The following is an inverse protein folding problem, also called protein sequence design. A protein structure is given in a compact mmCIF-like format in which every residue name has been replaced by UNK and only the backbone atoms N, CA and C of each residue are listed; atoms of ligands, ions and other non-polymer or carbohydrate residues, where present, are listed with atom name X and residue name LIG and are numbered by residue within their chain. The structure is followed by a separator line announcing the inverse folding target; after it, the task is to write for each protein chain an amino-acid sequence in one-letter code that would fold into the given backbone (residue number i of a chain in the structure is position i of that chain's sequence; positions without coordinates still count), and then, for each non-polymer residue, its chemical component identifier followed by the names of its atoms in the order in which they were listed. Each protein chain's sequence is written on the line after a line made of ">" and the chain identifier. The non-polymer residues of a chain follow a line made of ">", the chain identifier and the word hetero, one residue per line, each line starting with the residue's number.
data_IF_421512654446
#
_entry.id   IF_421512654446
#
_cell.length_a   1.000
_cell.length_b   1.000
_cell.length_c   1.000
_cell.angle_alpha   90.00
_cell.angle_beta   90.00
_cell.angle_gamma   90.00
#
_symmetry.space_group_name_H-M   'P 1'
#
loop_
_entity.id
_entity.type
_entity.pdbx_description
1 polymer ?
#
# COMPACT_ATOMS: atom_id res chain seq x y z
N UNK A 1 11.79 18.69 -20.92
CA UNK A 1 12.37 17.45 -19.69
C UNK A 1 12.80 16.86 -20.78
N UNK A 2 13.80 15.80 -20.77
CA UNK A 2 14.37 14.79 -21.71
C UNK A 2 13.21 13.66 -21.97
N UNK A 3 12.86 13.23 -22.58
CA UNK A 3 12.28 12.15 -22.98
C UNK A 3 12.23 11.19 -22.40
N UNK A 4 10.95 10.65 -21.49
CA UNK A 4 11.34 10.08 -20.74
C UNK A 4 11.44 8.22 -21.22
N UNK A 5 10.85 8.18 -22.72
CA UNK A 5 11.65 6.87 -23.48
C UNK A 5 13.06 6.51 -24.06
N UNK A 6 13.67 8.00 -22.93
CA UNK A 6 15.30 7.21 -23.30
C UNK A 6 15.46 6.93 -21.61
N UNK A 7 14.63 7.37 -20.70
CA UNK A 7 15.21 6.61 -18.86
C UNK A 7 14.76 5.66 -18.53
N UNK A 8 13.60 5.28 -19.70
CA UNK A 8 12.76 3.61 -19.02
C UNK A 8 12.64 3.02 -20.06
N UNK A 9 12.59 1.59 -19.68
CA UNK A 9 12.60 0.78 -20.88
C UNK A 9 13.29 0.48 -21.83
N UNK A 10 14.55 1.16 -22.00
CA UNK A 10 15.44 1.61 -23.33
C UNK A 10 15.54 0.14 -24.07
N UNK A 11 15.97 0.10 -25.23
CA UNK A 11 16.47 -0.84 -25.76
C UNK A 11 17.27 -1.96 -25.39
N UNK A 12 18.30 -1.32 -24.68
CA UNK A 12 19.63 -2.81 -23.98
C UNK A 12 19.35 -2.99 -22.50
N UNK A 13 18.01 -2.59 -22.16
CA UNK A 13 17.90 -2.78 -20.38
C UNK A 13 18.07 -3.89 -20.34
N UNK A 14 17.14 -4.50 -20.84
CA UNK A 14 16.52 -6.09 -20.38
C UNK A 14 18.57 -6.62 -20.42
N UNK A 15 19.34 -6.77 -21.37
CA UNK A 15 20.69 -7.00 -21.75
C UNK A 15 21.52 -6.86 -20.34
N UNK A 16 21.25 -5.52 -20.13
CA UNK A 16 22.22 -5.17 -18.73
C UNK A 16 21.75 -5.59 -17.93
N UNK A 17 20.22 -6.23 -17.36
CA UNK A 17 19.98 -6.66 -16.40
C UNK A 17 20.13 -8.04 -16.27
N UNK A 18 19.99 -8.97 -17.37
CA UNK A 18 20.63 -10.08 -17.59
C UNK A 18 21.99 -10.45 -17.64
N UNK A 19 22.79 -9.36 -17.51
CA UNK A 19 24.15 -9.31 -17.26
C UNK A 19 24.55 -9.32 -16.06
N UNK A 20 23.97 -8.16 -15.66
CA UNK A 20 24.25 -8.23 -13.94
C UNK A 20 23.50 -9.30 -13.54
N UNK A 21 22.79 -9.91 -13.50
CA UNK A 21 21.73 -11.25 -12.54
C UNK A 21 23.01 -12.69 -12.87
N UNK A 22 23.14 -12.82 -14.46
CA UNK A 22 24.05 -14.06 -14.07
C UNK A 22 25.79 -13.71 -13.57
N UNK A 23 25.80 -12.44 -13.44
CA UNK A 23 26.94 -12.20 -12.84
C UNK A 23 27.58 -11.58 -11.30
N UNK A 24 26.07 -11.79 -10.63
CA UNK A 24 25.59 -11.42 -9.46
C UNK A 24 24.87 -11.93 -8.38
N UNK A 25 23.75 -11.25 -8.81
CA UNK A 25 22.41 -12.38 -7.52
C UNK A 25 21.89 -13.46 -8.24
N UNK A 26 21.38 -13.68 -9.35
CA UNK A 26 21.34 -14.48 -10.16
C UNK A 26 21.67 -16.02 -10.11
N UNK A 27 23.38 -16.08 -10.21
CA UNK A 27 24.05 -16.82 -9.72
C UNK A 27 24.09 -17.27 -8.41
N UNK A 28 24.16 -16.56 -7.51
CA UNK A 28 24.00 -17.20 -6.10
C UNK A 28 22.44 -17.20 -5.79
N UNK A 29 21.73 -17.36 -6.55
CA UNK A 29 20.16 -17.97 -6.08
C UNK A 29 19.46 -16.72 -5.28
N UNK A 30 19.66 -15.63 -5.19
CA UNK A 30 19.06 -14.43 -4.32
C UNK A 30 17.75 -13.45 -5.03
N UNK A 31 17.04 -13.59 -4.01
CA UNK A 31 15.91 -12.55 -4.26
C UNK A 31 16.53 -11.33 -4.46
N UNK A 32 15.64 -10.80 -6.08
CA UNK A 32 16.18 -9.94 -6.42
C UNK A 32 15.11 -8.61 -6.08
N UNK A 33 15.20 -7.62 -6.40
CA UNK A 33 13.47 -6.66 -6.89
C UNK A 33 14.05 -5.48 -7.47
N UNK A 34 13.31 -5.32 -8.54
CA UNK A 34 13.56 -3.82 -9.15
C UNK A 34 12.99 -3.12 -8.80
N UNK A 35 12.64 -1.54 -8.77
CA UNK A 35 11.88 -0.78 -9.20
C UNK A 35 11.46 -0.23 -10.35
N UNK A 36 10.45 -0.13 -11.10
CA UNK A 36 9.66 -0.10 -12.21
C UNK A 36 8.99 0.96 -12.90
N UNK A 37 9.29 1.72 -12.96
CA UNK A 37 7.93 3.27 -12.60
C UNK A 37 7.44 2.98 -13.89
N UNK A 38 7.42 2.73 -15.20
CA UNK A 38 6.70 2.39 -16.21
C UNK A 38 6.34 1.43 -16.39
N UNK A 39 6.82 0.27 -15.60
CA UNK A 39 5.89 -0.90 -16.12
C UNK A 39 4.25 -1.35 -16.13
N UNK A 40 4.02 -2.01 -16.90
CA UNK A 40 3.47 -2.59 -17.74
C UNK A 40 2.86 -3.94 -16.96
N UNK A 41 1.75 -4.55 -17.28
CA UNK A 41 1.81 -6.50 -16.66
C UNK A 41 2.91 -6.72 -17.86
N UNK A 42 2.56 -6.45 -19.16
CA UNK A 42 3.63 -7.14 -20.65
C UNK A 42 5.16 -6.94 -20.35
N UNK A 43 5.45 -5.82 -19.96
CA UNK A 43 6.69 -5.54 -19.87
C UNK A 43 7.62 -6.31 -18.26
N UNK A 44 6.67 -6.08 -16.94
CA UNK A 44 6.98 -6.45 -15.98
C UNK A 44 6.84 -7.80 -16.03
N UNK A 45 6.33 -8.91 -16.86
CA UNK A 45 7.01 -10.49 -17.33
C UNK A 45 8.55 -10.52 -17.80
N UNK A 46 8.89 -9.40 -18.37
CA UNK A 46 10.83 -9.44 -19.24
C UNK A 46 11.03 -9.27 -18.03
N UNK A 47 11.03 -7.95 -16.90
CA UNK A 47 11.74 -8.01 -15.66
C UNK A 47 11.79 -9.16 -14.52
N UNK A 48 10.55 -9.71 -14.53
CA UNK A 48 10.37 -10.69 -13.38
C UNK A 48 9.34 -12.18 -13.71
N UNK A 49 10.44 -12.96 -15.51
CA UNK A 49 10.32 -13.94 -15.89
C UNK A 49 10.54 -15.05 -15.14
N UNK A 50 9.81 -16.30 -15.23
CA UNK A 50 9.67 -17.34 -14.13
C UNK A 50 10.39 -18.60 -14.24
N UNK A 51 11.57 -17.69 -15.60
CA UNK A 51 12.90 -18.39 -15.60
C UNK A 51 14.15 -18.00 -14.48
N UNK A 52 13.59 -16.51 -14.30
CA UNK A 52 15.23 -15.65 -13.39
C UNK A 52 16.03 -15.60 -13.67
N UNK A 53 15.96 -15.22 -15.22
CA UNK A 53 17.22 -14.47 -15.89
C UNK A 53 17.52 -13.05 -15.82
N UNK A 54 16.32 -12.58 -15.28
CA UNK A 54 16.49 -10.99 -14.33
C UNK A 54 15.94 -10.83 -13.10
N UNK A 55 15.00 -9.74 -12.67
CA UNK A 55 14.56 -10.08 -11.42
C UNK A 55 13.77 -10.99 -10.80
N UNK A 56 13.84 -11.20 -9.06
CA UNK A 56 12.49 -11.93 -9.27
C UNK A 56 11.01 -11.41 -8.81
N UNK A 57 11.21 -10.02 -8.76
CA UNK A 57 9.54 -9.33 -9.07
C UNK A 57 10.27 -7.71 -9.34
N UNK A 58 9.28 -7.26 -9.54
CA UNK A 58 9.55 -5.13 -9.75
C UNK A 58 8.51 -4.97 -9.13
N UNK A 59 9.06 -3.36 -8.72
CA UNK A 59 7.58 -2.72 -7.58
C UNK A 59 7.10 -2.03 -9.19
N UNK A 60 6.01 -2.21 -9.33
CA UNK A 60 4.95 -1.12 -10.20
C UNK A 60 4.30 -0.38 -9.64
N UNK A 61 3.90 1.08 -10.23
CA UNK A 61 3.61 2.34 -9.61
C UNK A 61 2.07 2.69 -10.15
N UNK A 62 1.52 2.39 -10.67
CA UNK A 62 -0.14 2.46 -11.61
C UNK A 62 -0.80 2.45 -10.47
N UNK A 63 -0.90 1.59 -9.43
CA UNK A 63 -2.22 1.92 -8.86
C UNK A 63 -1.88 3.24 -7.38
N UNK A 64 -0.58 3.47 -7.73
CA UNK A 64 -0.32 4.99 -6.53
C UNK A 64 -0.13 6.14 -7.16
N UNK A 65 -0.09 6.18 -8.09
CA UNK A 65 -0.07 7.17 -9.25
C UNK A 65 -1.83 7.94 -9.64
N UNK A 66 -2.75 7.02 -8.77
CA UNK A 66 -4.39 7.49 -9.26
C UNK A 66 -4.61 8.59 -8.64
N UNK A 67 -4.36 9.12 -8.04
CA UNK A 67 -4.99 10.36 -6.98
C UNK A 67 -3.84 11.52 -7.22
N UNK A 68 -3.52 11.52 -8.71
CA UNK A 68 -2.65 12.59 -9.37
C UNK A 68 -3.55 13.06 -10.30
N UNK A 69 -3.85 14.17 -10.78
CA UNK A 69 -4.95 14.83 -12.06
C UNK A 69 -3.87 14.87 -13.15
N UNK A 70 -4.54 14.21 -14.52
CA UNK A 70 -4.29 13.66 -15.64
C UNK A 70 -3.25 14.47 -16.10
N UNK A 71 -3.61 15.99 -15.64
CA UNK A 71 -2.65 17.54 -16.57
C UNK A 71 -1.81 18.03 -15.75
N UNK A 72 -1.97 17.82 -14.54
CA UNK A 72 -1.26 18.07 -13.32
C UNK A 72 0.27 17.16 -12.66
N UNK A 73 0.48 17.36 -11.79
CA UNK A 73 1.72 16.79 -10.77
C UNK A 73 1.49 16.57 -9.84
N UNK A 74 1.90 15.99 -8.92
CA UNK A 74 1.76 14.71 -7.81
C UNK A 74 1.12 15.65 -6.49
N UNK A 75 1.62 17.46 -6.89
CA UNK A 75 0.93 18.69 -5.60
C UNK A 75 -0.56 19.03 -6.14
N UNK A 76 -0.67 18.53 -7.44
CA UNK A 76 -2.46 18.75 -7.69
C UNK A 76 -3.00 17.37 -7.29
N UNK A 77 -3.99 18.02 -5.87
CA UNK A 77 -4.83 16.92 -5.05
C UNK A 77 -6.09 16.72 -5.64
N UNK A 78 -6.01 15.10 -5.71
CA UNK A 78 -7.76 14.92 -6.12
C UNK A 78 -7.66 13.39 -5.21
N UNK A 79 -9.12 13.43 -5.34
CA UNK A 79 -9.73 11.90 -4.13
C UNK A 79 -9.14 10.57 -5.24
N UNK A 80 -8.73 9.51 -4.62
CA UNK A 80 -8.63 8.14 -5.35
C UNK A 80 -9.83 7.94 -6.28
N UNK A 81 -9.43 7.87 -7.57
CA UNK A 81 -10.80 7.34 -8.62
C UNK A 81 -11.04 5.85 -8.21
N UNK A 82 -11.82 5.87 -7.43
CA UNK A 82 -11.85 4.54 -6.92
C UNK A 82 -12.12 3.15 -7.88
N UNK A 83 -13.11 3.32 -8.82
CA UNK A 83 -13.18 2.60 -9.49
C UNK A 83 -11.96 1.73 -10.90
N UNK A 84 -11.40 2.40 -10.85
CA UNK A 84 -9.74 2.83 -11.84
C UNK A 84 -8.71 2.11 -10.97
N UNK A 85 -9.03 2.46 -9.47
CA UNK A 85 -8.07 1.83 -8.90
C UNK A 85 -8.29 0.26 -8.36
N UNK A 86 -9.65 0.14 -8.56
CA UNK A 86 -10.28 -1.63 -8.65
C UNK A 86 -10.01 -2.32 -9.44
N UNK A 87 -9.84 -1.17 -11.22
CA UNK A 87 -9.12 -2.07 -12.31
C UNK A 87 -7.55 -2.40 -12.45
N UNK A 88 -7.05 -1.07 -11.87
CA UNK A 88 -5.66 -1.49 -11.99
C UNK A 88 -5.23 -2.85 -11.10
N UNK A 89 -5.78 -2.69 -9.74
CA UNK A 89 -5.57 -4.01 -9.16
C UNK A 89 -5.97 -5.41 -9.58
N UNK A 90 -6.79 -5.25 -9.82
CA UNK A 90 -7.58 -6.19 -10.78
C UNK A 90 -6.61 -6.57 -12.36
N UNK A 91 -6.00 -5.92 -13.03
CA UNK A 91 -5.21 -6.55 -13.87
C UNK A 91 -4.06 -6.48 -13.77
N UNK A 92 -3.02 -6.21 -12.69
CA UNK A 92 -1.93 -6.57 -11.89
C UNK A 92 -2.14 -7.74 -11.36
N UNK A 93 -3.19 -8.43 -10.49
CA UNK A 93 -3.35 -9.58 -10.39
C UNK A 93 -3.44 -10.78 -10.90
N UNK A 94 -4.93 -10.11 -11.95
CA UNK A 94 -5.24 -11.20 -13.15
C UNK A 94 -4.01 -11.32 -13.83
N UNK A 95 -3.19 -10.55 -14.43
CA UNK A 95 -2.22 -10.44 -15.58
C UNK A 95 -0.64 -11.53 -15.51
N UNK A 96 -0.36 -11.16 -13.96
CA UNK A 96 0.48 -12.14 -13.39
C UNK A 96 0.82 -13.38 -12.60
N UNK A 97 -0.92 -13.63 -13.04
CA UNK A 97 -1.07 -15.09 -11.93
C UNK A 97 -0.05 -16.22 -13.09
N UNK A 98 0.02 -17.30 -12.41
CA UNK A 98 0.94 -18.01 -13.48
C UNK A 98 2.31 -17.71 -14.21
N UNK A 99 2.38 -16.60 -14.05
CA UNK A 99 3.40 -15.98 -15.13
C UNK A 99 4.45 -15.32 -14.87
N UNK A 100 4.12 -13.97 -13.46
CA UNK A 100 4.99 -13.45 -13.37
C UNK A 100 4.81 -13.64 -11.41
N UNK A 101 5.12 -12.38 -10.58
CA UNK A 101 5.25 -11.93 -9.79
C UNK A 101 5.09 -10.96 -8.76
N UNK A 102 3.75 -10.08 -8.14
CA UNK A 102 3.61 -9.04 -7.88
C UNK A 102 4.59 -8.56 -6.30
N UNK A 103 4.66 -7.46 -6.62
CA UNK A 103 5.26 -6.48 -5.42
C UNK A 103 3.81 -6.12 -4.47
N UNK A 104 3.60 -6.44 -3.97
CA UNK A 104 2.51 -5.85 -2.92
C UNK A 104 2.91 -4.19 -1.63
N UNK A 105 2.78 -3.49 -1.83
CA UNK A 105 3.00 -2.40 -1.08
C UNK A 105 2.02 -1.10 -1.28
N UNK A 106 2.00 -0.58 -0.19
CA UNK A 106 1.30 0.87 -0.20
C UNK A 106 2.01 2.08 -0.10
N UNK A 107 3.16 1.95 0.60
CA UNK A 107 3.63 3.19 0.73
C UNK A 107 4.95 2.33 0.54
N UNK A 108 6.30 3.57 0.64
CA UNK A 108 7.51 2.96 0.93
C UNK A 108 8.23 4.18 1.25
N UNK A 109 9.60 4.62 1.07
CA UNK A 109 10.20 6.40 1.39
C UNK A 109 10.13 7.26 0.64
N UNK A 110 9.92 6.98 -0.70
CA UNK A 110 9.19 7.99 -1.76
C UNK A 110 7.48 8.32 -1.63
N UNK A 111 6.89 7.94 -0.99
CA UNK A 111 5.03 8.11 -0.86
C UNK A 111 4.78 8.58 0.69
N UNK A 112 3.87 9.65 0.56
CA UNK A 112 3.13 9.44 1.98
C UNK A 112 2.89 8.60 2.56
N UNK A 113 2.45 8.34 4.03
CA UNK A 113 1.88 7.50 4.64
C UNK A 113 0.23 7.31 4.13
N UNK A 114 0.41 6.18 3.85
CA UNK A 114 -1.10 5.45 3.45
C UNK A 114 -1.90 5.84 4.48
N UNK A 115 -2.21 5.06 5.19
CA UNK A 115 -2.89 5.65 6.43
C UNK A 115 -3.81 7.25 6.12
N UNK A 116 -2.71 8.05 6.33
CA UNK A 116 -3.37 9.76 5.53
C UNK A 116 -3.52 9.70 4.20
N UNK A 117 -3.56 9.02 3.77
CA UNK A 117 -3.38 9.37 1.76
C UNK A 117 -4.77 8.48 1.71
N UNK A 118 -5.09 7.29 1.90
CA UNK A 118 -5.94 6.58 1.40
C UNK A 118 -6.71 6.09 2.60
N UNK A 119 -6.34 5.41 3.37
CA UNK A 119 -6.97 5.42 4.60
C UNK A 119 -7.66 6.79 5.22
N UNK A 120 -7.94 6.74 6.98
CA UNK A 120 -8.74 8.12 7.64
C UNK A 120 -7.82 8.45 9.14
N UNK A 121 -7.04 8.90 8.57
CA UNK A 121 -5.60 9.44 10.25
C UNK A 121 -6.66 9.74 11.30
N UNK A 122 -7.54 10.45 11.13
CA UNK A 122 -8.46 10.51 12.54
C UNK A 122 -8.48 9.72 13.39
N UNK A 123 -8.46 10.31 15.16
CA UNK A 123 -8.11 9.29 16.35
C UNK A 123 -9.58 8.43 16.03
N UNK A 124 -10.59 8.73 15.54
CA UNK A 124 -12.25 7.08 15.66
C UNK A 124 -11.36 6.12 14.64
N UNK A 125 -11.04 6.98 13.25
CA UNK A 125 -10.95 5.63 12.53
C UNK A 125 -9.16 5.19 12.27
N UNK A 126 -8.70 5.88 13.00
CA UNK A 126 -7.05 5.64 12.33
C UNK A 126 -6.74 3.98 12.36
N UNK A 127 -6.93 3.70 13.35
CA UNK A 127 -6.55 1.28 14.18
C UNK A 127 -7.26 1.21 12.50
N UNK A 128 -8.74 1.10 12.62
CA UNK A 128 -9.66 0.44 11.92
C UNK A 128 -9.11 0.69 10.16
N UNK A 129 -8.94 1.77 9.62
CA UNK A 129 -8.79 2.23 8.04
C UNK A 129 -7.12 1.53 7.69
N UNK A 130 -6.32 1.25 8.96
CA UNK A 130 -5.22 0.77 8.78
C UNK A 130 -5.53 -0.77 8.43
N UNK A 131 -5.82 -1.27 9.30
CA UNK A 131 -6.28 -2.79 9.57
C UNK A 131 -7.28 -2.99 8.04
N UNK A 132 -7.68 -2.31 7.27
CA UNK A 132 -8.49 -2.32 6.28
C UNK A 132 -7.64 -2.28 5.07
N UNK A 133 -6.67 -1.13 4.96
CA UNK A 133 -5.56 -1.39 4.06
C UNK A 133 -4.59 -2.49 4.19
N UNK A 134 -4.58 -2.89 5.27
CA UNK A 134 -3.97 -4.00 5.47
C UNK A 134 -4.65 -5.52 4.87
N UNK A 135 -5.50 -5.88 5.38
CA UNK A 135 -6.90 -7.07 4.92
C UNK A 135 -6.70 -6.58 3.35
N UNK A 136 -7.08 -5.52 2.45
CA UNK A 136 -7.10 -5.65 1.20
C UNK A 136 -5.79 -6.07 0.56
N UNK A 137 -4.53 -5.94 0.71
CA UNK A 137 -3.68 -5.84 0.21
C UNK A 137 -3.07 -7.67 0.43
N UNK A 138 -3.17 -7.87 1.78
CA UNK A 138 -2.51 -9.19 2.80
C UNK A 138 -3.45 -10.46 2.05
N UNK A 139 -4.78 -9.93 1.55
CA UNK A 139 -5.29 -11.25 0.81
C UNK A 139 -5.11 -11.48 -0.60
N UNK A 140 -4.12 -10.69 -1.63
CA UNK A 140 -3.88 -10.66 -3.12
C UNK A 140 -2.64 -11.48 -3.07
N UNK A 141 -2.62 -11.97 -4.41
CA UNK A 141 -1.18 -12.92 -4.91
C UNK A 141 0.27 -11.84 -4.84
N UNK A 142 1.08 -12.39 -4.39
CA UNK A 142 2.59 -11.92 -4.37
C UNK A 142 3.02 -11.68 -3.13
N UNK A 143 4.36 -10.91 -3.31
CA UNK A 143 5.23 -10.35 -1.74
C UNK A 143 4.81 -9.13 -1.00
N UNK A 144 4.21 -8.90 -0.15
CA UNK A 144 3.96 -7.92 0.45
C UNK A 144 5.36 -7.39 1.34
N UNK A 145 5.53 -5.98 1.11
CA UNK A 145 6.41 -5.32 1.43
C UNK A 145 5.69 -4.24 2.69
N UNK A 146 5.54 -4.23 4.10
CA UNK A 146 5.31 -3.14 4.65
C UNK A 146 6.26 -2.33 4.94
N UNK A 147 5.82 -1.09 4.36
CA UNK A 147 7.12 0.11 4.90
C UNK A 147 6.95 0.37 6.36
N UNK A 148 8.23 0.53 7.21
CA UNK A 148 8.12 1.04 8.38
C UNK A 148 6.92 1.95 8.72
N UNK A 149 6.48 1.29 10.06
CA UNK A 149 5.56 2.68 10.99
C UNK A 149 3.99 2.32 10.13
N UNK A 150 4.04 1.29 8.81
CA UNK A 150 2.66 0.84 8.22
C UNK A 150 2.05 0.04 9.31
N UNK A 151 2.87 -1.40 9.69
CA UNK A 151 2.78 -1.79 11.10
C UNK A 151 1.75 -1.38 12.23
N UNK A 152 2.32 0.09 12.33
CA UNK A 152 2.03 0.67 13.58
C UNK A 152 0.43 1.45 12.90
N UNK A 153 0.08 1.99 12.05
CA UNK A 153 -0.86 3.13 11.59
C UNK A 153 0.42 4.67 11.75
N UNK A 154 1.03 4.54 11.69
CA UNK A 154 1.89 5.87 11.98
C UNK A 154 1.52 6.65 10.46
N UNK A 155 1.40 8.12 10.87
CA UNK A 155 0.27 9.25 9.71
C UNK A 155 1.45 10.39 9.23
N UNK A 156 0.76 10.69 8.59
CA UNK A 156 1.46 11.98 7.83
C UNK A 156 1.76 12.80 9.13
N UNK A 157 2.74 14.11 8.86
CA UNK A 157 3.12 15.06 10.02
C UNK A 157 3.22 16.49 9.61
N UNK A 158 2.37 17.50 10.10
CA UNK A 158 2.56 18.73 9.69
C UNK A 158 3.40 19.36 9.99
N UNK A 159 4.65 19.56 9.51
CA UNK A 159 6.11 20.29 9.06
C UNK A 159 5.69 21.62 8.62
N UNK A 160 6.37 22.85 9.77
CA UNK A 160 6.60 23.89 9.06
C UNK A 160 7.93 23.99 7.83
N UNK A 161 7.89 25.18 6.99
CA UNK A 161 8.59 24.82 5.82
C UNK A 161 10.07 24.62 5.83
N UNK A 162 10.32 25.42 7.28
CA UNK A 162 11.49 25.36 7.76
C UNK A 162 12.20 23.89 8.19
N UNK A 163 10.80 23.18 8.46
CA UNK A 163 11.53 21.91 8.62
C UNK A 163 11.75 20.55 7.32
N UNK A 164 10.94 21.01 6.54
CA UNK A 164 11.12 19.90 5.38
C UNK A 164 12.42 19.95 4.75
N UNK A 165 13.18 18.60 4.18
CA UNK A 165 14.34 18.82 3.87
C UNK A 165 14.37 17.99 2.80
N UNK A 166 13.12 17.44 2.09
CA UNK A 166 13.31 16.92 0.70
C UNK A 166 13.23 17.83 -0.29
N UNK A 167 14.13 18.20 -1.33
CA UNK A 167 14.56 19.28 -2.43
C UNK A 167 13.00 18.77 -3.10
N UNK A 168 12.37 18.30 -3.59
CA UNK A 168 11.62 18.06 -4.69
C UNK A 168 10.35 18.92 -3.33
N UNK A 169 10.17 18.73 -2.81
CA UNK A 169 8.90 19.08 -1.83
C UNK A 169 9.30 20.85 -1.33
N UNK A 170 10.64 21.18 -1.35
CA UNK A 170 11.23 22.51 -1.65
C UNK A 170 11.20 23.15 -2.47
N UNK A 171 11.43 22.37 -3.88
CA UNK A 171 11.19 22.82 -4.91
C UNK A 171 9.72 23.74 -5.55
N UNK A 172 8.80 22.27 -5.32
CA UNK A 172 7.51 22.49 -5.24
C UNK A 172 6.93 23.76 -4.84
N UNK A 173 7.14 23.71 -3.64
CA UNK A 173 7.00 25.22 -2.39
C UNK A 173 6.69 26.37 -3.34
N UNK A 174 7.83 26.72 -3.66
CA UNK A 174 9.01 27.50 -4.84
C UNK A 174 8.27 28.05 -5.89
N UNK A 175 8.03 27.10 -6.72
CA UNK A 175 7.12 26.96 -8.12
C UNK A 175 6.14 27.44 -7.93
N UNK A 176 5.06 26.90 -7.07
CA UNK A 176 3.47 27.22 -7.08
C UNK A 176 3.73 28.51 -6.38
N UNK A 177 3.92 28.78 -5.48
CA UNK A 177 4.32 30.45 -5.01
C UNK A 177 4.50 31.39 -6.26
N UNK A 178 5.60 31.00 -6.78
CA UNK A 178 5.91 32.34 -7.71
C UNK A 178 4.66 31.86 -9.36
N UNK A 179 4.38 31.01 -9.48
CA UNK A 179 3.04 30.56 -10.01
C UNK A 179 1.85 31.16 -9.63
N UNK A 180 1.59 31.62 -8.72
CA UNK A 180 0.76 32.71 -7.56
C UNK A 180 -0.54 31.51 -7.18
N UNK A 181 -0.09 30.42 -6.90
CA UNK A 181 -0.48 29.46 -5.53
C UNK A 181 -1.12 29.96 -4.18
N UNK A 182 -2.18 29.96 -3.87
CA UNK A 182 -2.25 30.60 -2.44
C UNK A 182 -1.54 29.26 -1.37
N UNK A 183 -0.67 30.25 -0.32
CA UNK A 183 -0.10 29.66 0.40
C UNK A 183 -0.18 28.54 0.96
N UNK A 184 -1.62 28.35 1.63
CA UNK A 184 -2.45 27.74 2.46
C UNK A 184 -2.62 26.48 1.43
N UNK A 185 -2.99 26.26 0.18
CA UNK A 185 -3.20 25.50 -0.64
C UNK A 185 -2.34 24.89 -0.72
N UNK A 186 -0.25 25.26 -1.31
CA UNK A 186 0.69 24.85 -1.25
C UNK A 186 0.77 23.91 -0.17
N UNK A 187 1.11 24.32 1.20
CA UNK A 187 1.30 23.85 2.57
C UNK A 187 -0.04 22.50 2.39
N UNK A 188 -0.82 22.37 2.06
CA UNK A 188 -1.53 21.09 2.00
C UNK A 188 -1.68 19.95 1.34
N UNK A 189 -0.66 20.51 -0.26
CA UNK A 189 -0.43 19.64 -1.09
C UNK A 189 1.03 19.39 -0.59
N UNK A 190 1.64 19.93 0.59
CA UNK A 190 3.39 19.55 0.62
C UNK A 190 3.09 18.57 2.09
N UNK A 191 2.07 18.82 3.11
CA UNK A 191 1.13 18.18 4.07
C UNK A 191 1.20 16.90 3.60
N UNK A 192 0.17 16.52 2.11
CA UNK A 192 -0.49 15.01 1.93
C UNK A 192 0.61 14.45 0.89
N UNK A 193 1.63 15.22 0.37
CA UNK A 193 2.38 14.04 -0.61
C UNK A 193 3.39 14.34 -0.64
N UNK A 194 4.50 15.18 0.82
CA UNK A 194 5.81 15.38 0.84
C UNK A 194 6.19 13.58 1.29
N UNK A 195 7.47 13.37 0.90
CA UNK A 195 8.30 12.34 1.18
C UNK A 195 8.97 11.94 2.31
N UNK A 196 9.08 13.52 2.95
CA UNK A 196 9.84 13.53 4.30
C UNK A 196 8.63 13.08 5.07
N UNK A 197 7.38 12.85 4.80
CA UNK A 197 5.96 12.15 5.59
C UNK A 197 6.45 10.77 5.90
N UNK A 198 7.43 10.07 4.79
CA UNK A 198 7.53 8.70 4.87
C UNK A 198 8.74 8.41 6.15
N UNK A 199 9.84 9.82 5.86
CA UNK A 199 10.80 9.73 6.45
C UNK A 199 11.08 10.25 7.88
N UNK A 200 9.98 10.50 8.36
CA UNK A 200 10.08 10.94 10.23
C UNK A 200 10.84 9.67 10.86
N UNK A 201 11.20 9.60 11.90
CA UNK A 201 11.82 8.81 12.61
C UNK A 201 10.75 7.72 12.82
N UNK A 202 11.02 6.29 13.02
CA UNK A 202 9.96 5.51 13.69
C UNK A 202 9.85 5.61 14.83
N UNK A 203 8.47 5.37 15.16
CA UNK A 203 8.24 5.56 16.92
C UNK A 203 8.08 4.11 17.47
N UNK A 204 9.10 4.43 18.04
CA UNK A 204 9.62 2.96 18.91
C UNK A 204 9.04 3.23 20.43
N UNK A 205 9.17 4.01 21.15
CA UNK A 205 7.91 4.19 22.89
C UNK A 205 7.72 5.66 22.35
N UNK A 206 7.42 5.83 23.78
CA UNK A 206 6.45 7.02 24.31
C UNK A 206 7.57 8.21 24.62
N UNK A 207 9.24 7.60 25.15
CA UNK A 207 10.22 8.73 25.25
C UNK A 207 10.59 9.66 24.56
N UNK A 208 11.14 10.77 25.23
CA UNK A 208 12.00 11.28 23.75
C UNK A 208 12.41 11.19 22.67
N UNK A 209 11.93 11.57 21.60
CA UNK A 209 12.34 11.68 20.39
C UNK A 209 11.62 10.34 19.83
N UNK A 210 10.88 9.70 20.57
CA UNK A 210 9.92 8.69 20.36
C UNK A 210 11.04 7.33 20.30
N UNK A 211 11.91 7.52 21.32
CA UNK A 211 13.09 6.45 21.52
C UNK A 211 13.88 6.30 20.25
N UNK A 212 14.07 7.01 19.43
CA UNK A 212 14.41 7.01 17.85
C UNK A 212 15.93 7.48 18.64
N UNK A 213 16.27 8.41 19.14
CA UNK A 213 17.65 8.95 19.47
C UNK A 213 17.43 9.60 20.67
N UNK A 214 18.64 9.46 21.61
CA UNK A 214 19.28 10.70 22.63
C UNK A 214 19.44 12.31 21.71
N UNK A 215 19.78 11.78 20.73
CA UNK A 215 20.29 13.79 19.84
C UNK A 215 18.62 14.08 19.18
N UNK A 216 19.58 14.99 18.29
CA UNK A 216 18.16 15.88 17.85
C UNK A 216 18.25 14.81 16.36
N UNK A 217 17.16 14.63 15.96
CA UNK A 217 17.00 13.71 14.89
C UNK A 217 16.56 14.84 13.20
N UNK A 218 17.52 14.37 12.50
CA UNK A 218 17.03 14.86 11.49
C UNK A 218 16.19 15.41 10.57
N UNK A 219 15.02 15.18 10.88
CA UNK A 219 13.86 14.95 10.88
C UNK A 219 12.88 15.10 12.24
N UNK A 220 12.15 16.14 12.03
CA UNK A 220 11.01 16.19 13.51
C UNK A 220 10.04 14.51 13.02
N UNK A 221 10.05 14.14 14.98
CA UNK A 221 9.36 13.36 15.39
C UNK A 221 7.66 13.76 15.00
N UNK A 222 7.18 12.67 14.30
CA UNK A 222 5.87 13.13 14.43
C UNK A 222 5.20 13.15 15.79
N UNK A 223 4.23 14.17 16.10
CA UNK A 223 3.85 14.65 17.93
C UNK A 223 3.08 13.88 18.68
N UNK A 224 2.93 12.82 17.29
CA UNK A 224 1.27 11.78 17.78
C UNK A 224 2.26 10.72 18.11
N UNK A 225 3.03 10.44 18.16
CA UNK A 225 4.30 9.20 18.32
C UNK A 225 3.97 8.66 20.24
N UNK A 226 3.85 9.62 21.43
CA UNK A 226 3.27 9.10 22.72
C UNK A 226 1.93 7.93 22.28
N UNK A 227 1.12 8.10 21.83
CA UNK A 227 -0.46 7.45 21.22
C UNK A 227 0.47 6.39 19.92
N UNK A 228 0.92 6.65 19.32
CA UNK A 228 1.26 5.85 18.19
C UNK A 228 2.80 5.02 18.04
N UNK A 229 2.97 4.11 18.61
CA UNK A 229 4.19 3.53 18.92
C UNK A 229 4.63 2.03 18.83
N UNK A 230 5.87 1.20 18.09
CA UNK A 230 5.47 -0.21 18.65
C UNK A 230 5.61 -0.59 20.20
N UNK A 231 5.91 -0.10 21.22
CA UNK A 231 6.02 -0.21 23.34
C UNK A 231 4.57 -0.45 23.14
N UNK A 232 3.50 0.49 22.38
CA UNK A 232 1.78 0.34 23.16
C UNK A 232 1.82 -0.62 22.59
N UNK A 233 2.41 -1.36 21.01
CA UNK A 233 1.54 -2.24 20.53
C UNK A 233 1.92 -3.37 20.18
N UNK A 234 3.13 -3.98 20.56
CA UNK A 234 3.35 -5.69 20.69
C UNK A 234 2.63 -6.32 21.43
N UNK A 235 2.33 -5.98 22.58
CA UNK A 235 1.15 -6.38 23.88
C UNK A 235 -0.13 -6.27 23.32
N UNK A 236 -0.49 -5.42 22.65
CA UNK A 236 -1.98 -5.09 22.14
C UNK A 236 -2.85 -5.79 21.84
N UNK A 237 -3.37 -6.95 21.43
CA UNK A 237 -3.93 -7.92 20.31
C UNK A 237 -4.71 -7.48 19.73
N UNK A 238 -5.37 -6.31 19.69
CA UNK A 238 -6.27 -5.17 18.76
C UNK A 238 -5.61 -4.47 18.27
N UNK A 239 -4.14 -4.02 18.67
CA UNK A 239 -3.33 -3.21 17.69
C UNK A 239 -2.96 -3.01 16.59
N UNK A 240 -2.70 -2.56 15.64
CA UNK A 240 -2.83 -2.75 14.12
C UNK A 240 -1.19 -3.18 14.03
N UNK A 241 -0.59 -3.61 14.51
CA UNK A 241 1.03 -4.18 14.51
C UNK A 241 0.67 -5.89 14.71
N UNK A 242 -0.71 -5.99 15.93
CA UNK A 242 -1.21 -7.52 16.23
C UNK A 242 -1.49 -7.94 14.62
N UNK A 243 -2.63 -6.88 14.32
CA UNK A 243 -3.25 -7.76 12.95
C UNK A 243 -2.12 -7.82 11.98
N UNK A 244 -1.26 -6.70 11.70
CA UNK A 244 -0.40 -7.13 10.70
C UNK A 244 0.35 -8.60 10.76
N UNK A 245 0.69 -9.05 11.85
CA UNK A 245 0.91 -10.22 12.06
C UNK A 245 -0.10 -11.44 12.19
N UNK A 246 -0.81 -11.61 12.89
CA UNK A 246 -2.55 -12.04 12.06
C UNK A 246 -2.17 -12.42 10.54
N UNK A 247 -2.08 -11.34 10.08
CA UNK A 247 -2.19 -11.04 8.55
C UNK A 247 -1.18 -12.32 7.81
N UNK A 248 0.01 -11.95 8.13
CA UNK A 248 1.35 -12.44 7.77
C UNK A 248 1.29 -13.86 8.11
N UNK A 249 0.72 -14.17 9.32
CA UNK A 249 0.35 -15.64 9.69
C UNK A 249 -0.27 -16.09 8.70
N UNK A 250 -1.60 -15.71 8.42
CA UNK A 250 -2.29 -16.20 7.98
C UNK A 250 -1.76 -16.83 5.95
N UNK A 251 -1.13 -15.52 5.72
CA UNK A 251 -0.62 -15.46 4.21
C UNK A 251 -0.20 -17.06 4.45
N UNK A 252 0.52 -17.21 5.13
CA UNK A 252 1.87 -18.67 5.57
C UNK A 252 1.16 -19.67 6.18
N UNK A 253 -0.58 -19.78 5.94
CA UNK A 253 -1.31 -21.04 6.86
C UNK A 253 -2.36 -21.20 5.95
N UNK A 254 -2.39 -20.29 5.10
CA UNK A 254 -3.37 -20.61 3.55
C UNK A 254 -2.88 -20.65 2.13
N UNK A 255 -2.84 -21.39 1.83
CA UNK A 255 -2.25 -21.39 0.20
C UNK A 255 -2.88 -20.50 -0.85
N UNK A 256 -4.44 -20.53 -0.71
CA UNK A 256 -5.00 -20.14 -1.94
C UNK A 256 -5.04 -18.56 -1.82
N UNK A 257 -4.18 -18.16 -0.91
CA UNK A 257 -3.87 -16.33 -1.00
C UNK A 257 -2.95 -16.51 -2.26
N UNK A 258 -1.80 -17.33 -2.19
CA UNK A 258 -0.83 -17.42 -2.45
C UNK A 258 -1.06 -17.66 -4.49
N UNK A 259 -1.53 -19.26 -4.65
CA UNK A 259 -1.73 -20.05 -5.89
C UNK A 259 -3.19 -19.80 -6.09
N UNK A 260 -4.11 -19.18 -5.24
CA UNK A 260 -5.16 -18.79 -6.26
C UNK A 260 -5.58 -17.90 -7.08
N UNK A 261 -6.73 -18.07 -8.17
CA UNK A 261 -6.92 -17.37 -9.28
C UNK A 261 -7.73 -16.11 -8.13
N UNK A 262 -7.31 -14.89 -8.75
CA UNK A 262 -8.07 -14.12 -8.85
C UNK A 262 -9.32 -13.27 -9.57
N UNK A 263 -10.57 -12.83 -8.63
CA UNK A 263 -11.64 -12.89 -8.97
C UNK A 263 -12.55 -11.56 -8.51
N UNK A 264 -12.48 -10.55 -9.07
CA UNK A 264 -13.09 -9.00 -8.32
C UNK A 264 -14.17 -9.26 -8.91
N UNK A 265 -15.10 -8.96 -7.41
CA UNK A 265 -16.44 -8.93 -7.45
C UNK A 265 -16.82 -7.27 -6.78
N UNK A 266 -18.20 -7.17 -7.24
CA UNK A 266 -18.70 -6.19 -7.02
C UNK A 266 -18.03 -4.75 -8.01
N UNK A 267 -17.57 -5.18 -9.46
CA UNK A 267 -16.15 -4.20 -10.16
C UNK A 267 -16.75 -3.13 -9.97
N UNK A 268 -18.57 -2.81 -9.99
CA UNK A 268 -19.01 -0.97 -10.55
C UNK A 268 -18.95 -0.33 -8.70
N UNK A 269 -18.96 -1.81 -7.86
CA UNK A 269 -19.24 -0.99 -6.62
C UNK A 269 -18.37 0.41 -6.18
N UNK A 270 -18.72 1.65 -5.86
CA UNK A 270 -17.73 2.76 -6.01
C UNK A 270 -17.32 2.80 -4.20
N UNK A 271 -17.67 2.21 -3.26
CA UNK A 271 -16.90 2.33 -2.17
C UNK A 271 -16.60 0.40 -1.63
N UNK A 272 -17.23 -0.50 -2.08
CA UNK A 272 -16.49 -1.79 -1.89
C UNK A 272 -15.46 -2.44 -2.60
N UNK A 273 -14.49 -2.69 -2.21
CA UNK A 273 -13.17 -3.23 -2.83
C UNK A 273 -13.84 -4.85 -2.33
N UNK A 274 -14.17 -5.77 -2.97
CA UNK A 274 -14.44 -6.99 -2.82
C UNK A 274 -13.95 -8.04 -4.01
N UNK A 275 -12.77 -9.63 -3.34
CA UNK A 275 -12.74 -10.22 -4.18
C UNK A 275 -12.79 -11.57 -3.90
N UNK A 276 -12.37 -12.75 -4.66
CA UNK A 276 -12.19 -13.99 -4.52
C UNK A 276 -10.38 -14.09 -5.11
N UNK A 277 -10.07 -15.36 -4.22
CA UNK A 277 -8.94 -16.12 -4.55
C UNK A 277 -9.26 -17.57 -4.43
N UNK A 278 -9.27 -18.34 -5.81
CA UNK A 278 -9.50 -19.54 -5.75
C UNK A 278 -8.85 -20.58 -6.40
N UNK A 279 -8.65 -21.77 -5.82
CA UNK A 279 -8.06 -22.58 -6.15
C UNK A 279 -8.90 -23.97 -6.32
N UNK A 280 -7.89 -25.37 -6.56
CA UNK A 280 -8.65 -26.66 -6.49
C UNK A 280 -9.66 -26.98 -5.46
N UNK A 281 -8.99 -26.45 -4.04
CA UNK A 281 -9.37 -26.60 -2.75
C UNK A 281 -10.50 -25.93 -1.91
N UNK A 282 -9.67 -24.45 -2.56
CA UNK A 282 -10.38 -23.62 -1.25
C UNK A 282 -11.08 -22.09 -1.83
N UNK A 283 -11.89 -21.29 -1.57
CA UNK A 283 -12.09 -19.92 -2.41
C UNK A 283 -12.05 -19.38 -0.42
N UNK A 284 -11.10 -18.12 -0.40
CA UNK A 284 -10.82 -16.97 0.05
C UNK A 284 -11.50 -16.13 -0.72
N UNK A 285 -12.44 -15.39 0.37
CA UNK A 285 -13.17 -14.01 0.17
C UNK A 285 -12.88 -13.09 1.01
N UNK A 286 -12.50 -11.75 0.07
CA UNK A 286 -12.10 -10.91 1.14
C UNK A 286 -12.93 -9.32 0.56
N UNK A 287 -13.59 -8.71 1.39
CA UNK A 287 -14.44 -7.74 1.42
C UNK A 287 -14.04 -6.96 2.23
N UNK A 288 -13.67 -5.07 1.76
CA UNK A 288 -13.52 -4.33 2.39
C UNK A 288 -14.69 -3.09 2.26
N UNK A 289 -15.15 -2.60 3.26
CA UNK A 289 -15.70 -1.41 3.08
C UNK A 289 -14.38 -0.24 2.88
N UNK A 290 -14.27 0.57 1.70
CA UNK A 290 -13.28 1.38 1.79
C UNK A 290 -13.27 2.79 2.26
N UNK A 291 -14.39 3.16 2.81
CA UNK A 291 -14.73 4.76 3.25
C UNK A 291 -15.44 4.45 4.60
N UNK A 292 -15.80 5.54 5.01
CA UNK A 292 -16.73 5.91 5.70
C UNK A 292 -17.87 5.98 6.52
N UNK A 293 -18.50 5.30 5.48
CA UNK A 293 -20.31 5.01 5.56
C UNK A 293 -20.28 3.70 5.73
N UNK A 294 -21.76 3.66 6.24
CA UNK A 294 -22.33 2.26 6.57
C UNK A 294 -22.39 1.39 4.85
N UNK A 295 -22.08 0.33 4.38
CA UNK A 295 -22.75 -0.05 3.64
C UNK A 295 -23.42 -1.36 3.79
N UNK A 296 -24.46 -1.78 2.80
CA UNK A 296 -25.27 -2.93 2.79
C UNK A 296 -24.98 -3.77 1.55
N UNK A 297 -24.12 -4.70 1.84
CA UNK A 297 -24.23 -5.88 0.77
C UNK A 297 -24.81 -6.98 0.96
N UNK A 298 -25.38 -7.69 -0.08
CA UNK A 298 -25.72 -9.46 -0.51
C UNK A 298 -24.76 -10.33 -0.05
N UNK A 299 -24.62 -10.68 1.62
CA UNK A 299 -23.47 -11.63 1.98
C UNK A 299 -23.97 -12.90 1.18
N UNK A 300 -25.31 -13.21 0.89
CA UNK A 300 -24.98 -14.99 0.40
C UNK A 300 -24.71 -14.99 -0.91
N UNK A 301 -24.55 -13.74 -1.88
CA UNK A 301 -23.98 -13.95 -2.78
C UNK A 301 -22.32 -14.01 -3.12
N UNK A 302 -21.82 -13.24 -2.29
CA UNK A 302 -20.15 -13.19 -1.87
C UNK A 302 -20.01 -14.18 -1.41
N UNK A 303 -20.32 -14.51 -0.22
CA UNK A 303 -19.97 -15.37 0.56
C UNK A 303 -20.13 -16.73 0.19
N UNK A 304 -19.33 -17.85 -0.54
CA UNK A 304 -19.77 -19.22 -0.21
C UNK A 304 -20.39 -20.12 1.08
N UNK A 305 -21.51 -20.58 0.33
CA UNK A 305 -22.15 -21.14 2.05
C UNK A 305 -20.92 -22.03 2.83
N UNK A 306 -20.79 -22.19 4.08
CA UNK A 306 -20.32 -22.34 4.95
C UNK A 306 -18.81 -21.94 5.11
N UNK A 307 -18.59 -20.68 4.51
CA UNK A 307 -16.98 -20.23 4.79
C UNK A 307 -16.96 -19.94 6.44
N UNK A 308 -15.57 -19.94 7.01
CA UNK A 308 -15.33 -19.96 8.33
C UNK A 308 -14.58 -18.03 8.06
N UNK A 309 -15.09 -17.29 8.84
CA UNK A 309 -14.49 -16.17 9.38
C UNK A 309 -13.00 -16.51 9.88
N UNK A 310 -12.08 -15.75 9.02
CA UNK A 310 -10.51 -15.91 9.47
C UNK A 310 -10.05 -15.01 10.23
N UNK A 311 -10.51 -13.15 9.56
CA UNK A 311 -10.28 -12.28 10.66
C UNK A 311 -11.01 -11.26 10.00
N UNK A 312 -11.77 -10.28 11.00
CA UNK A 312 -12.01 -9.18 10.58
C UNK A 312 -11.00 -8.20 11.62
N UNK A 313 -11.20 -6.47 11.03
CA UNK A 313 -10.89 -5.91 11.73
C UNK A 313 -11.47 -4.78 12.71
N UNK A 314 -13.05 -5.20 12.79
CA UNK A 314 -13.40 -5.06 14.29
C UNK A 314 -14.33 -7.09 14.88
N UNK A 315 -14.24 -6.14 16.60
CA UNK A 315 -14.28 -7.39 17.12
C UNK A 315 -15.20 -8.36 17.29
N UNK A 316 -16.13 -8.10 16.23
CA UNK A 316 -17.42 -8.93 16.24
C UNK A 316 -17.83 -8.87 14.48
N UNK A 317 -19.04 -9.64 14.27
CA UNK A 317 -19.59 -9.48 12.62
C UNK A 317 -20.93 -9.21 13.27
N UNK A 318 -21.57 -7.78 13.69
CA UNK A 318 -22.96 -7.75 13.97
C UNK A 318 -23.77 -7.81 13.25
N UNK A 319 -23.55 -8.06 11.74
CA UNK A 319 -24.15 -8.30 10.53
C UNK A 319 -23.54 -8.71 9.34
N UNK A 320 -24.11 -9.89 8.63
CA UNK A 320 -23.45 -10.07 7.41
C UNK A 320 -23.67 -9.42 6.67
N UNK A 321 -24.93 -8.59 6.30
CA UNK A 321 -25.13 -8.41 4.87
C UNK A 321 -24.75 -6.25 5.42
N UNK A 322 -24.00 -6.13 6.51
CA UNK A 322 -23.86 -4.73 6.77
C UNK A 322 -22.04 -4.46 7.24
N UNK A 323 -21.28 -3.95 6.62
CA UNK A 323 -20.25 -3.11 6.51
C UNK A 323 -19.93 -1.91 7.03
N UNK A 324 -19.89 -1.49 8.42
CA UNK A 324 -19.22 -0.87 8.94
C UNK A 324 -17.62 0.02 8.60
N UNK A 325 -17.85 1.32 8.92
CA UNK A 325 -17.24 2.35 8.23
C UNK A 325 -15.78 1.68 8.27
N UNK A 326 -15.07 1.40 7.29
CA UNK A 326 -13.80 0.99 7.14
C UNK A 326 -13.57 -0.41 7.58
N UNK A 327 -14.60 -1.62 7.34
CA UNK A 327 -14.66 -2.58 7.73
C UNK A 327 -14.22 -3.68 7.01
N UNK A 328 -13.20 -4.55 7.13
CA UNK A 328 -12.55 -5.75 6.40
C UNK A 328 -13.26 -6.93 6.92
N UNK A 329 -13.25 -8.12 6.11
CA UNK A 329 -13.42 -9.37 6.45
C UNK A 329 -12.85 -10.32 5.61
N UNK A 330 -11.98 -11.30 5.76
CA UNK A 330 -12.01 -12.39 4.91
C UNK A 330 -12.33 -13.63 5.53
N UNK A 331 -12.64 -14.67 4.60
CA UNK A 331 -13.86 -15.69 5.33
C UNK A 331 -13.01 -16.95 4.06
N UNK A 332 -13.04 -18.30 4.50
CA UNK A 332 -12.35 -19.03 3.92
C UNK A 332 -13.51 -20.45 3.96
N UNK A 333 -13.88 -21.31 2.60
CA UNK A 333 -14.57 -22.08 1.93
C UNK A 333 -13.54 -23.21 2.09
#
# INVERSE_FOLDING_TARGET
>A
LPDEKIMVNGPDLHKFIRELSQNTFGKAGLVSVGEAWSATPENALLYSNPDGSEFSMVFQFEHISLDQQPDGDKWDLMPLPFLQFKDVMNKWQTSLHGVGWNSLFWDNHDLPRIVSRWGNDSEEYRVISAKMLATLLHGMEGTPYIYQGEELGMTNTRLSLDEYNDLETLNAYKERIAAGHPEEEVMESLYAKSRDNARTPMHWDDAAQAGFTTGTPWLPVNPNYPTINAASQIHDEDSVFSYYKKLIRLRKETPVIVDGVFEMLLPDDEEIFAYHRINDSQTLTVICNFYGNERSIDAASLIPEGSKLLISNYADVADANVLRPYEARMYLK
#
